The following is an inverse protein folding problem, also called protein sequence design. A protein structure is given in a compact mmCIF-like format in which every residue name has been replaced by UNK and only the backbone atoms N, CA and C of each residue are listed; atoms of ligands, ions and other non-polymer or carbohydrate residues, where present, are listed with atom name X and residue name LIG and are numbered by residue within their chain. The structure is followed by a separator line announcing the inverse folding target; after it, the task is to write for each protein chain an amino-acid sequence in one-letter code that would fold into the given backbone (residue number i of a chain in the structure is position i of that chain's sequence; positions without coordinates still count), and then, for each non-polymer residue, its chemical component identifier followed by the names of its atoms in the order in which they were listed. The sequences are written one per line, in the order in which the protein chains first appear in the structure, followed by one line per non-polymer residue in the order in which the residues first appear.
data_IF_992814933213
#
_entry.id   IF_992814933213
#
_cell.length_a   1.000
_cell.length_b   1.000
_cell.length_c   1.000
_cell.angle_alpha   90.00
_cell.angle_beta   90.00
_cell.angle_gamma   90.00
#
_symmetry.space_group_name_H-M   'P 1'
#
loop_
_entity.id
_entity.type
_entity.pdbx_description
1 polymer ?
#
# COMPACT_ATOMS: atom_id res chain seq x y z
N UNK A 1 -5.40 -37.91 0.53
CA UNK A 1 -3.95 -37.43 1.21
C UNK A 1 -2.99 -37.53 0.35
N UNK A 2 -2.90 -36.32 -0.20
CA UNK A 2 -2.17 -35.66 -0.83
C UNK A 2 -0.53 -34.86 -0.51
N UNK A 3 0.20 -36.23 -0.57
CA UNK A 3 1.45 -35.92 -0.45
C UNK A 3 1.79 -34.50 -1.10
N UNK A 4 2.29 -33.57 -0.40
CA UNK A 4 3.24 -32.44 -1.07
C UNK A 4 4.95 -33.21 -1.13
N UNK A 5 4.78 -33.48 -2.20
CA UNK A 5 6.09 -33.75 -2.33
C UNK A 5 7.29 -32.74 -2.63
N UNK A 6 8.31 -32.51 -2.03
CA UNK A 6 9.03 -31.10 -2.37
C UNK A 6 8.74 -29.87 -2.65
N UNK A 7 9.04 -29.36 -1.55
CA UNK A 7 9.35 -27.25 -1.78
C UNK A 7 8.51 -26.95 -3.36
N UNK A 8 7.42 -27.15 -3.98
CA UNK A 8 6.82 -26.85 -5.17
C UNK A 8 6.60 -25.21 -5.24
N UNK A 9 7.36 -24.65 -5.43
CA UNK A 9 7.01 -23.26 -5.53
C UNK A 9 5.84 -22.96 -6.89
N UNK A 10 4.44 -22.13 -6.17
CA UNK A 10 3.78 -22.18 -7.05
C UNK A 10 3.70 -20.54 -7.55
N UNK A 11 4.20 -19.61 -7.30
CA UNK A 11 4.58 -18.64 -7.22
C UNK A 11 5.47 -17.65 -6.42
N UNK A 12 6.68 -16.53 -6.88
CA UNK A 12 7.05 -15.97 -5.95
C UNK A 12 6.50 -14.25 -6.01
N UNK A 13 6.82 -13.27 -5.34
CA UNK A 13 6.65 -11.82 -5.46
C UNK A 13 6.97 -11.12 -4.34
N UNK A 14 7.50 -10.48 -4.27
CA UNK A 14 7.97 -9.09 -3.74
C UNK A 14 6.82 -8.09 -3.70
N UNK A 15 6.49 -8.49 -2.39
CA UNK A 15 5.28 -7.45 -1.73
C UNK A 15 5.82 -6.74 -0.48
N UNK A 16 5.30 -5.34 -0.66
CA UNK A 16 6.25 -4.65 0.83
C UNK A 16 7.04 -3.62 0.56
N UNK A 17 7.89 -4.31 -0.44
CA UNK A 17 9.57 -3.97 -0.29
C UNK A 17 9.83 -2.95 -0.87
N UNK A 18 10.82 -2.13 -0.23
CA UNK A 18 10.83 -0.92 -0.15
C UNK A 18 12.38 -0.25 -1.00
N UNK A 19 12.28 0.30 -2.41
CA UNK A 19 13.26 0.63 -2.61
C UNK A 19 14.07 2.10 -3.00
N UNK A 20 15.21 2.30 -1.34
CA UNK A 20 15.50 3.22 -1.21
C UNK A 20 16.90 3.55 -2.64
N UNK A 21 16.50 4.88 -3.09
CA UNK A 21 17.49 5.77 -3.24
C UNK A 21 17.81 7.10 -2.39
N UNK A 22 19.34 6.41 -2.27
CA UNK A 22 19.91 7.31 -0.90
C UNK A 22 20.60 8.40 -2.11
N UNK A 23 20.22 9.68 -2.08
CA UNK A 23 20.82 11.15 -2.71
C UNK A 23 21.85 11.66 -1.28
N UNK A 24 23.07 11.54 -2.05
CA UNK A 24 23.86 12.42 -0.93
C UNK A 24 24.71 13.15 -1.60
N UNK A 25 24.34 14.59 -1.45
CA UNK A 25 24.96 15.64 -2.02
C UNK A 25 26.58 16.03 -1.70
N UNK A 26 27.28 15.99 -2.36
CA UNK A 26 28.90 16.40 -1.45
C UNK A 26 29.67 17.30 -2.12
N UNK A 27 30.21 18.07 -1.60
CA UNK A 27 30.90 19.61 -2.12
C UNK A 27 32.46 19.26 -2.43
N UNK A 28 33.14 19.33 -3.34
CA UNK A 28 34.50 19.01 -3.60
C UNK A 28 34.78 20.42 -3.29
N UNK A 29 35.92 20.78 -2.66
CA UNK A 29 36.53 22.13 -2.10
C UNK A 29 38.21 21.44 -2.43
N UNK A 30 38.97 22.40 -3.64
CA UNK A 30 40.64 22.14 -3.77
C UNK A 30 40.74 23.07 -3.04
N UNK A 31 42.30 22.67 -2.69
CA UNK A 31 42.97 23.71 -1.86
C UNK A 31 44.95 23.94 -2.66
N UNK A 32 44.31 24.58 -3.80
CA UNK A 32 45.74 24.52 -4.71
C UNK A 32 47.42 24.96 -4.15
N UNK A 33 47.58 25.82 -3.29
CA UNK A 33 48.65 25.90 -2.47
C UNK A 33 49.19 24.84 -1.54
N UNK A 34 47.86 23.68 -1.16
CA UNK A 34 48.16 22.59 -0.53
C UNK A 34 48.96 21.34 -1.58
N UNK A 35 48.11 21.13 -2.32
CA UNK A 35 48.04 20.47 -3.47
C UNK A 35 46.82 19.09 -3.03
N UNK A 36 45.97 19.67 -2.08
CA UNK A 36 44.93 18.53 -1.64
C UNK A 36 43.69 19.15 -2.16
N UNK A 37 42.94 18.01 -2.01
CA UNK A 37 41.66 18.56 -2.57
C UNK A 37 40.60 17.79 -1.19
N UNK A 38 39.07 18.51 -0.77
CA UNK A 38 37.96 17.84 0.54
C UNK A 38 37.32 17.91 -0.14
N UNK A 39 36.16 16.48 -0.04
CA UNK A 39 35.27 16.35 -0.16
C UNK A 39 34.32 16.43 1.08
N UNK A 40 33.23 16.70 1.23
CA UNK A 40 32.62 16.87 2.37
C UNK A 40 30.78 17.22 2.27
N UNK A 41 30.23 16.09 2.52
CA UNK A 41 28.89 16.12 2.43
C UNK A 41 28.09 17.37 3.34
N UNK A 42 26.95 17.33 2.41
CA UNK A 42 26.06 18.24 2.86
C UNK A 42 25.26 18.39 3.83
N UNK A 43 25.09 16.78 4.44
CA UNK A 43 24.04 16.69 5.55
C UNK A 43 25.23 16.17 6.98
N UNK A 44 24.29 16.74 7.74
CA UNK A 44 24.81 16.39 9.32
C UNK A 44 25.76 17.10 9.60
N UNK A 45 26.65 16.41 10.39
CA UNK A 45 27.85 16.88 10.67
C UNK A 45 28.71 15.43 10.22
N UNK A 46 29.33 16.08 8.92
CA UNK A 46 30.36 15.04 7.97
C UNK A 46 31.29 15.78 8.54
N UNK A 47 32.69 15.42 8.53
CA UNK A 47 33.66 15.77 8.55
C UNK A 47 34.19 16.02 7.18
N UNK A 48 35.27 16.77 6.82
CA UNK A 48 35.67 17.16 5.71
C UNK A 48 36.95 15.73 5.07
N UNK A 49 36.35 15.09 4.39
CA UNK A 49 37.66 13.95 3.92
C UNK A 49 38.79 14.84 3.04
N UNK A 50 39.71 14.55 3.12
CA UNK A 50 40.98 14.70 2.46
C UNK A 50 40.72 13.52 1.36
N UNK A 51 41.07 13.57 -0.10
CA UNK A 51 41.21 13.16 -0.94
C UNK A 51 42.52 13.39 -2.08
N UNK A 52 43.20 11.96 -2.60
CA UNK A 52 44.04 12.26 -3.70
C UNK A 52 43.75 12.47 -4.52
N UNK A 53 44.72 13.26 -5.26
CA UNK A 53 44.10 13.68 -7.18
C UNK A 53 43.95 12.83 -7.82
N UNK A 54 44.41 11.69 -7.54
CA UNK A 54 44.02 10.77 -8.67
C UNK A 54 43.06 9.89 -8.39
N UNK A 55 42.00 9.70 -7.37
CA UNK A 55 40.50 9.54 -7.16
C UNK A 55 39.83 10.50 -7.36
N UNK A 56 40.58 11.85 -7.19
CA UNK A 56 39.43 13.12 -7.87
C UNK A 56 39.52 13.45 -9.04
N UNK A 57 40.79 12.68 -10.00
CA UNK A 57 40.39 12.57 -11.71
C UNK A 57 39.66 11.20 -11.77
N UNK A 58 39.66 10.15 -11.26
CA UNK A 58 38.30 9.28 -11.23
C UNK A 58 36.79 9.68 -11.26
N UNK A 59 36.76 10.54 -10.42
CA UNK A 59 35.70 11.02 -9.79
C UNK A 59 35.03 11.92 -10.87
N UNK A 60 36.11 12.90 -11.66
CA UNK A 60 35.79 13.77 -12.71
C UNK A 60 35.37 13.50 -13.51
N UNK A 61 36.33 12.37 -14.02
CA UNK A 61 36.22 11.41 -15.35
C UNK A 61 35.10 10.91 -15.26
N UNK A 62 34.45 10.24 -14.43
CA UNK A 62 32.78 9.62 -14.22
C UNK A 62 31.85 10.66 -14.69
N UNK A 63 32.26 11.98 -13.64
CA UNK A 63 31.25 12.99 -14.55
C UNK A 63 30.80 13.32 -15.57
N UNK A 64 32.05 13.38 -16.48
CA UNK A 64 32.91 14.01 -18.04
C UNK A 64 31.61 12.86 -18.68
N UNK A 65 30.87 11.68 -18.20
CA UNK A 65 30.54 10.90 -19.04
C UNK A 65 29.06 11.17 -19.43
N UNK A 66 28.18 10.82 -20.19
CA UNK A 66 26.67 11.24 -20.43
C UNK A 66 25.86 10.80 -19.06
N UNK A 67 26.06 11.82 -18.76
CA UNK A 67 24.75 11.82 -17.05
C UNK A 67 23.60 11.55 -17.60
N UNK A 68 23.01 10.23 -17.55
CA UNK A 68 21.85 10.14 -18.04
C UNK A 68 21.17 11.20 -16.82
N UNK A 69 20.46 12.37 -17.10
CA UNK A 69 19.89 13.63 -16.46
C UNK A 69 19.08 13.08 -15.70
N UNK A 70 19.32 12.14 -14.72
CA UNK A 70 17.95 11.99 -13.95
C UNK A 70 18.02 13.15 -13.37
N UNK A 71 17.52 14.47 -13.44
CA UNK A 71 17.24 15.87 -12.45
C UNK A 71 15.95 15.46 -11.56
N UNK A 72 16.08 15.01 -10.30
CA UNK A 72 15.41 14.94 -8.85
C UNK A 72 14.04 16.04 -8.95
N UNK A 73 13.11 15.37 -9.60
CA UNK A 73 11.67 15.89 -9.89
C UNK A 73 11.28 15.84 -8.38
N UNK A 74 11.04 17.78 -7.80
CA UNK A 74 9.94 18.04 -7.05
C UNK A 74 8.74 17.86 -7.33
N UNK A 75 7.43 16.81 -6.26
CA UNK A 75 6.12 17.14 -6.56
C UNK A 75 5.54 18.43 -5.39
N UNK A 76 5.29 19.90 -6.12
CA UNK A 76 4.49 20.16 -4.84
C UNK A 76 3.53 19.76 -4.56
N UNK A 77 3.71 19.61 -2.68
CA UNK A 77 2.09 19.02 -2.31
C UNK A 77 1.37 19.86 -2.22
N UNK A 78 0.66 20.41 -3.67
CA UNK A 78 -0.66 21.45 -3.73
C UNK A 78 -1.58 20.66 -4.03
N UNK A 79 -2.98 20.84 -3.72
CA UNK A 79 -4.06 20.13 -4.27
C UNK A 79 -4.51 20.46 -5.95
N UNK A 80 -4.48 19.60 -7.05
CA UNK A 80 -5.07 20.57 -7.93
C UNK A 80 -6.31 20.93 -8.05
N UNK A 81 -7.27 20.68 -7.32
CA UNK A 81 -8.48 21.44 -7.78
C UNK A 81 -8.77 22.20 -7.00
N UNK A 82 -8.55 23.06 -5.28
CA UNK A 82 -8.36 23.95 -4.52
C UNK A 82 -7.40 24.45 -4.17
N UNK A 83 -5.70 24.38 -4.44
CA UNK A 83 -5.12 24.86 -3.96
C UNK A 83 -4.68 24.66 -3.18
N UNK A 84 -5.07 23.72 -2.04
CA UNK A 84 -4.68 23.85 -0.78
C UNK A 84 -3.52 22.91 -0.58
N UNK A 85 -2.89 22.92 0.70
CA UNK A 85 -1.99 22.02 0.55
C UNK A 85 -2.18 20.21 1.35
N UNK A 86 -1.46 19.83 0.47
CA UNK A 86 -1.84 18.21 0.55
C UNK A 86 -0.92 17.85 1.86
N UNK A 87 -1.25 16.82 2.39
CA UNK A 87 -0.70 16.27 3.87
C UNK A 87 0.93 15.85 3.65
N UNK A 88 1.64 16.69 4.07
CA UNK A 88 3.13 15.65 3.53
C UNK A 88 3.39 14.82 4.39
N UNK A 89 2.99 13.56 4.18
CA UNK A 89 3.36 12.06 4.84
C UNK A 89 4.40 11.52 4.21
N UNK A 90 5.33 11.31 5.01
CA UNK A 90 6.55 9.89 4.30
C UNK A 90 6.01 8.67 4.00
N UNK A 91 6.30 8.38 2.80
CA UNK A 91 5.86 7.01 1.89
C UNK A 91 4.52 7.21 1.58
N UNK A 92 3.45 7.55 1.60
CA UNK A 92 2.31 8.18 1.30
C UNK A 92 2.43 8.03 -0.24
N UNK A 93 1.53 7.33 -0.69
CA UNK A 93 1.67 7.12 -2.47
C UNK A 93 -0.25 7.38 -2.51
N UNK A 94 -0.68 7.75 -1.80
CA UNK A 94 -1.72 8.49 -2.52
C UNK A 94 -2.03 9.49 -0.90
N UNK A 95 -3.25 10.55 -1.46
CA UNK A 95 -2.93 11.86 -0.55
C UNK A 95 -4.48 12.26 -0.71
N UNK A 96 -4.78 12.42 0.53
CA UNK A 96 -6.34 13.32 0.60
C UNK A 96 -6.20 14.55 1.09
N UNK A 97 -6.96 15.80 0.36
CA UNK A 97 -6.95 16.44 0.65
C UNK A 97 -7.73 17.32 1.40
N UNK A 98 -7.48 17.89 2.80
CA UNK A 98 -8.19 17.72 3.93
C UNK A 98 -9.45 19.14 3.51
N UNK A 99 -9.38 20.08 2.85
CA UNK A 99 -10.08 21.55 2.07
C UNK A 99 -11.81 20.51 1.48
N UNK A 100 -10.67 20.03 0.02
CA UNK A 100 -12.16 19.80 -0.70
C UNK A 100 -12.00 18.60 -1.03
N UNK A 101 -11.78 17.51 -0.12
CA UNK A 101 -11.91 16.39 0.06
C UNK A 101 -11.39 14.99 -0.67
N UNK A 102 -10.85 15.63 -1.78
CA UNK A 102 -10.28 14.86 -2.98
C UNK A 102 -9.43 13.98 -2.71
N UNK A 103 -9.27 12.80 -3.14
CA UNK A 103 -8.04 11.99 -3.06
C UNK A 103 -6.69 11.90 -4.51
N UNK A 104 -5.74 12.46 -4.26
CA UNK A 104 -4.68 11.96 -5.13
C UNK A 104 -3.79 10.67 -5.52
N UNK A 105 -3.15 10.52 -6.23
CA UNK A 105 -2.85 8.95 -6.32
C UNK A 105 -1.17 10.43 -7.04
N UNK A 106 0.05 9.23 -6.18
CA UNK A 106 1.20 10.00 -6.87
C UNK A 106 1.57 9.34 -8.00
N UNK A 107 1.57 9.37 -9.13
CA UNK A 107 2.48 8.39 -10.31
C UNK A 107 3.12 9.47 -11.23
N UNK A 108 4.58 8.83 -11.08
CA UNK A 108 5.42 9.52 -12.13
C UNK A 108 5.68 10.92 -12.19
N UNK A 109 5.76 11.63 -10.93
CA UNK A 109 5.72 12.82 -10.77
C UNK A 109 4.26 13.97 -11.14
N UNK A 110 3.53 13.17 -10.88
CA UNK A 110 2.29 13.86 -11.27
C UNK A 110 1.11 13.65 -10.08
N UNK A 111 0.01 14.42 -10.02
CA UNK A 111 -1.33 14.10 -9.41
C UNK A 111 -2.24 13.51 -10.38
N UNK A 112 -2.79 12.17 -9.65
CA UNK A 112 -3.90 11.56 -10.51
C UNK A 112 -4.92 11.67 -9.76
N UNK A 113 -6.22 11.78 -10.57
CA UNK A 113 -7.52 11.71 -9.16
C UNK A 113 -7.76 10.17 -8.78
N UNK A 114 -7.98 10.08 -7.68
CA UNK A 114 -8.12 8.80 -6.90
C UNK A 114 -9.38 9.01 -6.47
N UNK A 115 -10.71 8.05 -7.31
CA UNK A 115 -11.86 7.30 -6.22
C UNK A 115 -11.37 7.26 -4.85
N UNK A 116 -12.22 7.57 -3.88
CA UNK A 116 -12.05 6.97 -2.57
C UNK A 116 -13.92 7.14 -1.63
N UNK A 117 -13.74 6.32 -0.91
CA UNK A 117 -15.25 6.29 -0.02
C UNK A 117 -14.83 5.90 1.27
N UNK A 118 -15.30 6.83 2.14
CA UNK A 118 -15.36 6.45 3.80
C UNK A 118 -16.75 6.39 4.30
N UNK A 119 -16.37 4.73 5.07
CA UNK A 119 -17.69 4.76 5.67
C UNK A 119 -18.67 5.62 7.58
N UNK A 120 -19.62 5.78 6.93
CA UNK A 120 -19.89 6.30 8.31
C UNK A 120 -19.74 5.96 10.01
N UNK A 121 -19.42 6.67 10.36
CA UNK A 121 -19.13 6.06 12.19
C UNK A 121 -20.81 6.69 13.09
N UNK A 122 -20.68 5.39 13.45
CA UNK A 122 -21.92 5.98 14.49
C UNK A 122 -21.63 7.51 15.13
N UNK A 123 -22.70 8.33 15.77
CA UNK A 123 -22.55 9.51 16.61
C UNK A 123 -21.31 9.38 17.97
N UNK A 124 -21.50 8.07 18.21
CA UNK A 124 -21.08 7.34 19.33
C UNK A 124 -19.83 7.37 19.76
N UNK A 125 -18.90 7.30 18.77
CA UNK A 125 -17.60 7.01 18.31
C UNK A 125 -16.80 8.02 18.76
N UNK A 126 -16.01 8.60 19.71
CA UNK A 126 -15.00 9.72 19.25
C UNK A 126 -13.63 9.34 19.35
N UNK A 127 -13.22 7.84 19.44
CA UNK A 127 -12.13 7.11 19.47
C UNK A 127 -11.76 6.21 18.18
N UNK A 128 -12.03 6.50 16.73
CA UNK A 128 -12.30 6.24 15.75
C UNK A 128 -11.36 7.01 14.89
N UNK A 129 -10.40 5.22 14.60
CA UNK A 129 -9.35 5.84 13.22
C UNK A 129 -9.37 5.28 11.76
N UNK A 130 -9.79 6.20 11.02
CA UNK A 130 -9.92 5.49 9.74
C UNK A 130 -8.96 4.59 8.95
N UNK A 131 -8.82 3.57 9.04
CA UNK A 131 -7.81 2.76 8.34
C UNK A 131 -8.32 2.46 6.42
N UNK A 132 -7.40 2.61 5.76
CA UNK A 132 -7.58 2.61 4.20
C UNK A 132 -6.95 1.33 3.81
N UNK A 133 -8.09 0.95 2.65
CA UNK A 133 -7.93 -0.65 2.34
C UNK A 133 -8.21 -0.32 0.62
N UNK A 134 -7.39 -1.09 -0.34
CA UNK A 134 -7.61 -0.94 -1.31
C UNK A 134 -8.95 -2.32 -1.46
N UNK A 135 -10.02 -1.68 -2.28
CA UNK A 135 -11.53 -2.50 -2.95
C UNK A 135 -10.83 -2.74 -4.42
N UNK A 136 -10.63 -3.89 -4.31
CA UNK A 136 -10.46 -4.73 -6.00
C UNK A 136 -11.52 -5.56 -6.36
N UNK A 137 -11.96 -5.10 -7.77
CA UNK A 137 -13.15 -5.68 -7.97
C UNK A 137 -12.45 -7.00 -9.21
N UNK A 138 -12.15 -8.06 -8.92
CA UNK A 138 -11.71 -9.23 -9.90
C UNK A 138 -12.19 -9.77 -10.64
N UNK A 139 -12.07 -10.12 -11.66
CA UNK A 139 -12.45 -11.67 -12.59
C UNK A 139 -11.81 -12.45 -12.40
N UNK A 140 -11.52 -13.99 -12.33
CA UNK A 140 -10.80 -15.02 -11.99
C UNK A 140 -11.44 -15.85 -13.46
N UNK A 141 -10.39 -16.33 -14.07
CA UNK A 141 -10.29 -17.01 -15.40
C UNK A 141 -9.68 -17.72 -14.62
N UNK A 142 -10.33 -19.35 -15.10
CA UNK A 142 -9.48 -20.98 -14.57
C UNK A 142 -9.91 -21.15 -13.12
N UNK A 143 -11.04 -20.54 -12.20
CA UNK A 143 -11.22 -20.82 -10.81
C UNK A 143 -12.69 -20.95 -11.39
N UNK A 144 -13.87 -21.59 -10.64
CA UNK A 144 -15.10 -21.81 -10.42
C UNK A 144 -15.58 -20.73 -10.21
N UNK A 145 -14.89 -19.78 -9.63
CA UNK A 145 -15.38 -18.87 -8.47
C UNK A 145 -15.83 -17.27 -9.15
N UNK A 146 -17.16 -16.88 -9.59
CA UNK A 146 -17.67 -15.87 -10.89
C UNK A 146 -18.44 -14.94 -10.25
N UNK A 147 -18.56 -15.38 -8.65
CA UNK A 147 -18.53 -14.17 -7.82
C UNK A 147 -18.32 -14.00 -6.46
N UNK A 148 -18.65 -12.27 -5.99
CA UNK A 148 -18.75 -12.98 -4.39
C UNK A 148 -18.87 -13.18 -3.47
N UNK A 149 -20.78 -13.69 -4.18
CA UNK A 149 -21.12 -14.95 -3.13
C UNK A 149 -20.60 -16.29 -3.33
N UNK A 150 -19.93 -16.67 -4.38
CA UNK A 150 -19.28 -17.89 -5.04
C UNK A 150 -17.86 -18.06 -3.81
N UNK A 151 -17.11 -16.76 -3.82
CA UNK A 151 -15.88 -16.65 -3.23
C UNK A 151 -16.20 -17.07 -1.56
N UNK A 152 -17.20 -16.26 -1.11
CA UNK A 152 -17.80 -16.55 0.22
C UNK A 152 -18.28 -18.07 0.79
N UNK A 153 -19.07 -18.31 -0.30
CA UNK A 153 -19.46 -19.92 -0.01
C UNK A 153 -18.34 -20.97 0.59
N UNK A 154 -17.66 -20.55 -0.49
CA UNK A 154 -16.23 -21.08 0.09
C UNK A 154 -15.22 -21.35 0.91
N UNK A 155 -15.12 -20.07 1.27
CA UNK A 155 -14.21 -19.52 2.30
C UNK A 155 -14.91 -19.64 3.72
N UNK A 156 -16.20 -19.83 3.55
CA UNK A 156 -17.15 -19.68 4.98
C UNK A 156 -18.93 -20.23 4.67
N UNK A 157 -18.75 -21.51 4.36
CA UNK A 157 -19.60 -22.09 4.00
C UNK A 157 -20.80 -22.61 4.86
N UNK A 158 -20.93 -21.82 6.08
CA UNK A 158 -21.88 -21.45 7.13
C UNK A 158 -22.59 -20.72 7.31
N UNK A 159 -22.83 -19.26 6.62
CA UNK A 159 -23.53 -18.21 6.87
C UNK A 159 -24.22 -17.88 5.54
N UNK A 160 -25.76 -17.65 5.91
CA UNK A 160 -26.87 -17.14 4.80
C UNK A 160 -25.95 -15.92 4.67
N UNK A 161 -25.76 -16.11 3.06
CA UNK A 161 -24.89 -15.09 2.41
C UNK A 161 -25.86 -14.22 1.58
N UNK A 162 -26.40 -12.90 1.36
CA UNK A 162 -27.68 -12.06 0.13
C UNK A 162 -27.51 -12.48 -0.60
N UNK A 163 -28.02 -12.93 -1.45
CA UNK A 163 -28.89 -13.42 -3.06
C UNK A 163 -28.05 -12.64 -3.80
N UNK A 164 -27.98 -11.15 -3.59
CA UNK A 164 -27.43 -9.89 -4.59
C UNK A 164 -26.00 -10.15 -4.87
N UNK A 165 -25.06 -10.82 -3.72
CA UNK A 165 -23.87 -11.17 -3.80
C UNK A 165 -23.42 -12.09 -5.47
N UNK A 166 -24.67 -12.72 -5.53
CA UNK A 166 -24.44 -13.72 -6.73
C UNK A 166 -23.83 -12.72 -8.01
N UNK A 167 -24.83 -11.65 -8.33
CA UNK A 167 -24.12 -10.70 -9.31
C UNK A 167 -23.39 -9.74 -9.00
N UNK A 168 -22.25 -9.42 -7.89
CA UNK A 168 -21.04 -9.15 -7.96
C UNK A 168 -19.98 -9.94 -8.01
N UNK A 169 -19.02 -9.19 -8.67
CA UNK A 169 -17.94 -9.98 -9.14
C UNK A 169 -16.92 -9.78 -7.90
N UNK A 170 -16.15 -10.92 -8.10
CA UNK A 170 -14.95 -11.32 -6.70
C UNK A 170 -14.74 -9.90 -6.39
N UNK A 171 -14.61 -9.60 -4.68
CA UNK A 171 -14.10 -8.53 -4.29
C UNK A 171 -13.18 -8.74 -3.29
N UNK A 172 -12.07 -7.83 -3.44
CA UNK A 172 -10.94 -8.11 -2.46
C UNK A 172 -10.82 -7.24 -1.85
N UNK A 173 -10.72 -6.55 -0.33
CA UNK A 173 -10.16 -6.06 0.68
C UNK A 173 -8.37 -6.14 1.08
N UNK A 174 -7.61 -5.21 0.63
CA UNK A 174 -6.49 -5.79 0.79
C UNK A 174 -5.74 -4.24 1.60
N UNK A 175 -5.12 -4.00 2.97
CA UNK A 175 -4.34 -3.04 3.73
C UNK A 175 -3.97 -2.31 2.57
N UNK A 176 -4.20 -1.11 2.32
CA UNK A 176 -3.59 0.51 1.93
C UNK A 176 -2.60 0.64 2.80
N UNK A 177 -1.85 0.35 3.34
CA UNK A 177 -1.01 0.43 4.59
C UNK A 177 -0.38 -0.68 4.99
N UNK A 178 1.19 -0.53 5.71
CA UNK A 178 2.09 -1.74 5.62
C UNK A 178 1.85 -2.20 7.11
N UNK A 179 2.20 -3.28 7.13
CA UNK A 179 1.75 -4.52 8.08
C UNK A 179 2.81 -5.99 8.36
N UNK A 180 3.06 -6.63 8.98
CA UNK A 180 3.86 -7.45 9.19
C UNK A 180 3.28 -8.73 8.33
N UNK A 181 3.93 -9.58 7.40
CA UNK A 181 2.97 -10.42 6.64
C UNK A 181 2.58 -11.38 6.80
N UNK A 182 2.40 -12.07 8.15
CA UNK A 182 1.68 -12.87 8.26
C UNK A 182 -0.05 -11.86 9.14
N UNK A 183 0.60 -10.89 9.46
CA UNK A 183 -1.04 -10.34 9.95
C UNK A 183 -1.85 -9.60 9.00
N UNK A 184 -0.57 -9.31 8.01
CA UNK A 184 -1.48 -8.69 6.63
C UNK A 184 -2.48 -9.64 5.86
N UNK A 185 -1.89 -10.45 5.72
CA UNK A 185 -2.75 -12.05 5.26
C UNK A 185 -3.70 -11.60 5.70
N UNK A 186 -3.70 -12.35 7.40
CA UNK A 186 -4.57 -12.64 7.84
C UNK A 186 -6.13 -10.95 7.59
N UNK A 187 -5.49 -9.80 7.72
CA UNK A 187 -6.26 -8.79 7.65
C UNK A 187 -7.19 -8.89 6.30
N UNK A 188 -6.10 -9.04 5.36
CA UNK A 188 -6.39 -8.99 3.81
C UNK A 188 -7.89 -10.10 3.78
N UNK A 189 -7.43 -11.29 4.46
CA UNK A 189 -8.40 -12.50 4.10
C UNK A 189 -9.43 -11.80 5.07
N UNK A 190 -9.97 -11.33 6.27
CA UNK A 190 -10.67 -11.34 7.30
C UNK A 190 -11.60 -10.45 6.38
N UNK A 191 -11.06 -9.51 6.11
CA UNK A 191 -11.81 -7.91 5.40
C UNK A 191 -12.12 -8.25 4.00
N UNK A 192 -11.92 -9.20 3.31
CA UNK A 192 -12.52 -9.65 2.45
C UNK A 192 -14.06 -10.73 2.71
N UNK A 193 -13.53 -11.41 4.02
CA UNK A 193 -15.03 -11.96 3.82
C UNK A 193 -15.84 -11.37 4.71
N UNK A 194 -15.55 -10.08 5.24
CA UNK A 194 -16.23 -9.38 6.34
C UNK A 194 -17.36 -9.04 5.15
N UNK A 195 -18.51 -8.99 5.97
CA UNK A 195 -19.93 -8.65 5.46
C UNK A 195 -20.26 -7.16 5.01
N UNK A 196 -19.08 -6.36 4.34
CA UNK A 196 -19.30 -4.88 4.36
C UNK A 196 -19.95 -5.10 2.88
N UNK A 197 -21.36 -3.66 3.46
CA UNK A 197 -22.04 -3.48 1.72
C UNK A 197 -21.55 -1.87 1.42
N UNK A 198 -20.73 -2.68 0.25
CA UNK A 198 -20.11 -1.27 -0.34
C UNK A 198 -21.45 -0.26 -1.13
N UNK A 199 -22.00 -0.55 -1.15
CA UNK A 199 -23.07 0.17 -1.30
C UNK A 199 -23.41 1.64 -0.32
N UNK A 200 -23.62 1.53 0.82
CA UNK A 200 -23.59 1.82 1.74
C UNK A 200 -23.41 3.32 1.24
N UNK A 201 -24.19 4.82 1.72
CA UNK A 201 -23.86 5.86 1.39
C UNK A 201 -22.51 6.34 2.22
N UNK A 202 -21.18 6.82 1.34
CA UNK A 202 -20.48 7.56 2.08
C UNK A 202 -20.51 8.83 2.76
N UNK A 203 -19.60 9.44 3.16
CA UNK A 203 -20.02 10.44 3.47
C UNK A 203 -18.82 11.23 3.88
N UNK A 204 -17.55 11.20 2.81
CA UNK A 204 -16.97 11.56 2.89
C UNK A 204 -15.96 11.35 4.18
N UNK A 205 -14.40 11.78 4.10
CA UNK A 205 -13.61 12.20 5.69
C UNK A 205 -14.42 13.18 5.87
N UNK A 206 -14.56 13.79 7.07
CA UNK A 206 -14.28 14.99 7.52
C UNK A 206 -13.07 15.62 8.11
N UNK A 207 -13.06 17.20 7.91
CA UNK A 207 -11.62 17.70 8.48
C UNK A 207 -11.46 17.21 9.84
N UNK A 208 -10.36 16.97 10.51
CA UNK A 208 -9.87 16.70 11.70
C UNK A 208 -10.13 14.58 12.06
N UNK A 209 -10.84 14.41 11.53
CA UNK A 209 -11.06 12.79 11.48
C UNK A 209 -9.62 12.31 11.27
N UNK A 210 -9.12 11.45 11.84
CA UNK A 210 -7.98 10.39 12.27
C UNK A 210 -7.54 9.29 10.93
N UNK A 211 -7.23 9.39 10.18
CA UNK A 211 -6.86 8.60 8.88
C UNK A 211 -5.47 7.95 8.90
N UNK A 212 -5.09 6.81 8.83
CA UNK A 212 -4.16 6.21 8.77
C UNK A 212 -3.24 6.58 6.90
N UNK A 213 -2.17 6.91 6.96
CA UNK A 213 -1.60 7.40 5.22
C UNK A 213 -1.86 5.86 4.47
N UNK A 214 -2.11 6.30 3.62
CA UNK A 214 -1.79 5.43 2.09
C UNK A 214 -0.67 5.01 1.66
N UNK A 215 0.10 3.64 2.46
CA UNK A 215 1.41 3.78 2.13
C UNK A 215 1.62 2.45 0.81
N UNK A 216 0.60 1.58 0.78
CA UNK A 216 1.01 0.48 0.21
C UNK A 216 -0.03 0.62 -1.21
N UNK A 217 1.19 0.94 -2.35
CA UNK A 217 0.62 0.84 -3.20
C UNK A 217 -0.24 -0.35 -3.92
N UNK A 218 -1.37 0.01 -4.73
CA UNK A 218 -2.14 -0.74 -5.72
C UNK A 218 -1.49 -1.52 -6.42
N UNK A 219 -0.55 -1.34 -7.37
CA UNK A 219 0.68 -2.31 -8.35
C UNK A 219 0.80 -3.34 -6.78
N UNK A 220 1.54 -3.32 -5.73
CA UNK A 220 1.80 -4.25 -5.16
C UNK A 220 0.44 -5.67 -4.77
N UNK A 221 -0.76 -4.33 -4.03
CA UNK A 221 -1.91 -4.78 -3.70
C UNK A 221 -2.85 -6.03 -4.57
N UNK A 222 -2.92 -5.35 -5.99
CA UNK A 222 -3.07 -6.14 -7.21
C UNK A 222 -2.29 -7.47 -6.87
N UNK A 223 -0.75 -7.55 -6.90
CA UNK A 223 -0.21 -8.68 -6.83
C UNK A 223 -0.37 -9.34 -5.68
N UNK A 224 -0.50 -8.84 -4.78
CA UNK A 224 -1.25 -9.48 -3.38
C UNK A 224 -2.30 -10.50 -3.03
N UNK A 225 -3.52 -9.56 -4.03
CA UNK A 225 -4.65 -10.69 -4.58
C UNK A 225 -4.28 -12.26 -4.66
N UNK A 226 -3.17 -12.57 -5.69
CA UNK A 226 -3.27 -13.91 -5.58
C UNK A 226 -2.90 -14.82 -4.62
N UNK A 227 -2.02 -14.01 -3.64
CA UNK A 227 -1.85 -14.54 -2.03
C UNK A 227 -3.20 -14.32 -1.20
N UNK A 228 -3.47 -13.63 -1.22
CA UNK A 228 -4.84 -13.86 -0.36
C UNK A 228 -5.71 -14.17 -0.98
N UNK A 229 -6.20 -14.65 -2.22
CA UNK A 229 -7.16 -15.80 -2.55
C UNK A 229 -6.17 -16.88 -2.40
N UNK A 230 -5.16 -17.61 -1.72
CA UNK A 230 -4.29 -18.34 -2.13
C UNK A 230 -4.52 -18.87 -0.31
N UNK A 231 -4.36 -18.11 0.66
CA UNK A 231 -5.05 -17.69 1.94
C UNK A 231 -6.17 -18.41 2.29
N UNK A 232 -7.41 -17.63 1.22
CA UNK A 232 -8.63 -17.92 1.40
C UNK A 232 -8.90 -19.57 0.85
N UNK A 233 -8.09 -20.01 -0.02
CA UNK A 233 -8.79 -21.52 -0.65
C UNK A 233 -7.89 -22.48 0.15
N UNK A 234 -6.89 -22.45 0.70
CA UNK A 234 -5.82 -23.44 1.16
C UNK A 234 -6.62 -24.65 1.88
N UNK A 235 -7.49 -24.24 2.18
CA UNK A 235 -8.52 -25.64 2.49
C UNK A 235 -9.09 -26.69 1.18
N UNK A 236 -9.33 -26.19 0.35
CA UNK A 236 -9.95 -26.58 -1.06
C UNK A 236 -8.85 -27.28 -1.89
N UNK A 237 -8.37 -28.23 -1.58
CA UNK A 237 -6.97 -28.88 -2.03
C UNK A 237 -7.13 -29.03 -3.71
N UNK A 238 -8.19 -28.68 -4.44
CA UNK A 238 -8.48 -28.63 -5.73
C UNK A 238 -8.57 -27.65 -6.60
N UNK A 239 -9.18 -26.61 -5.68
CA UNK A 239 -9.07 -25.33 -6.29
C UNK A 239 -7.87 -24.48 -5.68
N UNK A 240 -7.06 -24.75 -4.53
CA UNK A 240 -6.05 -24.32 -4.42
C UNK A 240 -4.77 -25.12 -5.54
N UNK A 241 -4.93 -25.97 -6.37
CA UNK A 241 -4.22 -26.19 -7.41
C UNK A 241 -3.81 -25.84 -8.58
N UNK A 242 -5.39 -24.99 -8.94
CA UNK A 242 -5.93 -24.21 -10.16
C UNK A 242 -5.58 -22.69 -9.45
N UNK A 243 -4.98 -22.12 -8.26
CA UNK A 243 -4.33 -20.97 -8.22
C UNK A 243 -3.05 -20.11 -8.86
N UNK A 244 -1.49 -21.26 -9.52
CA UNK A 244 -0.62 -20.90 -10.09
C UNK A 244 -1.51 -20.11 -11.95
N UNK A 245 -2.23 -21.11 -12.19
CA UNK A 245 -2.84 -21.25 -13.49
C UNK A 245 -3.54 -19.66 -13.94
N UNK A 246 -4.46 -19.50 -12.90
CA UNK A 246 -5.87 -18.64 -12.36
C UNK A 246 -4.83 -17.09 -13.20
N UNK A 247 -5.16 -16.67 -13.74
CA UNK A 247 -5.47 -15.21 -14.37
C UNK A 247 -6.53 -14.55 -13.46
N UNK A 248 -6.15 -12.91 -13.15
CA UNK A 248 -6.30 -11.96 -12.13
C UNK A 248 -6.51 -10.87 -13.49
N UNK A 249 -7.93 -10.66 -13.62
CA UNK A 249 -8.31 -9.02 -13.83
C UNK A 249 -9.06 -8.15 -13.52
N UNK A 250 -8.22 -7.22 -13.18
CA UNK A 250 -8.73 -6.08 -11.78
C UNK A 250 -10.07 -5.26 -13.00
N UNK A 251 -11.31 -5.48 -12.87
CA UNK A 251 -12.19 -4.67 -13.21
C UNK A 251 -12.16 -3.20 -13.00
N UNK A 252 -12.18 -2.75 -11.66
CA UNK A 252 -12.68 -2.04 -10.39
C UNK A 252 -11.99 -1.69 -9.61
N UNK A 253 -10.95 -0.40 -9.26
CA UNK A 253 -10.22 -0.30 -8.44
C UNK A 253 -10.24 0.98 -7.56
N UNK A 254 -10.89 0.90 -6.19
CA UNK A 254 -10.65 2.10 -4.90
C UNK A 254 -10.36 1.99 -4.10
N UNK A 255 -10.09 3.33 -3.48
CA UNK A 255 -9.89 3.36 -1.91
C UNK A 255 -10.97 3.73 -0.65
N UNK A 256 -10.79 2.79 0.24
CA UNK A 256 -11.96 2.48 1.15
C UNK A 256 -11.33 3.14 2.92
N UNK A 257 -12.04 4.03 3.14
CA UNK A 257 -11.87 4.10 4.40
C UNK A 257 -12.40 3.65 5.31
N UNK A 258 -11.87 2.82 6.04
CA UNK A 258 -13.20 2.22 7.40
C UNK A 258 -12.84 2.36 8.63
N UNK A 259 -14.04 2.67 9.22
CA UNK A 259 -13.96 2.90 10.86
C UNK A 259 -13.30 2.04 11.39
N UNK A 260 -12.46 2.36 12.66
CA UNK A 260 -12.10 1.32 13.26
C UNK A 260 -11.73 1.91 14.99
N UNK A 261 -12.41 1.54 16.01
CA UNK A 261 -12.58 1.83 17.31
C UNK A 261 -11.32 1.53 17.99
N UNK A 262 -10.65 2.12 18.52
CA UNK A 262 -9.32 1.45 19.66
C UNK A 262 -10.58 1.40 21.00
N UNK A 263 -9.49 -0.01 21.26
CA UNK A 263 -10.05 -0.92 22.34
C UNK A 263 -9.11 -1.36 22.50
N UNK A 264 -8.63 -1.18 23.96
CA UNK A 264 -7.14 -1.23 24.57
C UNK A 264 -5.79 -1.26 24.27
N UNK A 265 -5.53 -2.24 23.29
CA UNK A 265 -4.18 -2.39 22.43
C UNK A 265 -4.24 -2.12 20.85
N UNK A 266 -5.68 -2.69 20.66
CA UNK A 266 -6.17 -2.77 19.48
C UNK A 266 -7.15 -1.79 18.74
N UNK A 267 -6.86 -2.04 17.31
CA UNK A 267 -8.15 -1.01 16.69
C UNK A 267 -8.83 -2.22 15.81
N UNK A 268 -10.72 -2.13 16.23
CA UNK A 268 -11.85 -2.82 16.07
C UNK A 268 -12.15 -2.80 14.89
N UNK A 269 -12.33 -2.91 14.24
CA UNK A 269 -12.94 -2.35 12.64
C UNK A 269 -14.68 -2.77 12.63
N UNK A 270 -15.65 -1.45 12.98
CA UNK A 270 -16.93 -1.39 13.23
C UNK A 270 -17.49 -2.23 12.64
N UNK A 271 -17.88 -2.68 11.23
CA UNK A 271 -17.84 -3.29 10.35
C UNK A 271 -17.58 -4.80 9.95
N UNK A 272 -16.53 -5.12 10.72
CA UNK A 272 -15.93 -6.67 10.16
C UNK A 272 -15.61 -7.17 11.45
N UNK A 273 -15.60 -6.40 12.39
CA UNK A 273 -14.83 -7.26 13.87
C UNK A 273 -13.79 -7.34 14.00
N UNK A 274 -13.02 -7.02 12.41
CA UNK A 274 -11.40 -7.49 12.75
C UNK A 274 -10.26 -6.47 13.59
N UNK A 275 -9.95 -7.02 14.82
CA UNK A 275 -8.86 -6.40 15.09
C UNK A 275 -7.27 -6.09 14.80
N UNK A 276 -6.75 -4.97 14.77
CA UNK A 276 -5.23 -5.10 14.64
C UNK A 276 -4.42 -4.18 15.67
N UNK A 277 -3.46 -4.95 15.95
CA UNK A 277 -2.69 -4.17 17.27
C UNK A 277 -2.08 -2.88 16.56
N UNK A 278 -1.71 -2.19 17.63
CA UNK A 278 -2.34 -0.77 17.45
C UNK A 278 -0.39 -0.15 16.94
N UNK A 279 0.31 -1.07 17.77
CA UNK A 279 1.76 -1.18 17.99
C UNK A 279 2.05 -1.71 16.54
N UNK A 280 1.40 -2.32 15.91
CA UNK A 280 1.52 -3.23 14.52
C UNK A 280 1.69 -1.93 13.28
N UNK A 281 0.34 -0.87 13.40
CA UNK A 281 0.32 -0.14 12.41
C UNK A 281 0.88 0.92 12.93
N UNK A 282 1.89 1.40 14.21
CA UNK A 282 3.50 2.30 14.34
C UNK A 282 4.17 1.65 13.19
N UNK A 283 4.29 0.36 13.75
CA UNK A 283 6.09 -0.16 13.10
C UNK A 283 5.20 -0.41 11.79
N UNK A 284 5.04 -0.41 11.37
CA UNK A 284 3.97 -0.38 9.33
C UNK A 284 4.85 0.75 8.93
N UNK A 285 4.78 1.94 9.60
CA UNK A 285 5.34 3.62 9.26
C UNK A 285 6.94 3.20 9.41
N UNK A 286 7.24 2.55 9.80
CA UNK A 286 9.19 2.79 9.93
C UNK A 286 9.53 1.46 8.98
N UNK A 287 8.50 0.38 8.00
CA UNK A 287 9.07 -0.22 6.99
C UNK A 287 8.85 -0.14 5.57
#
# INVERSE_FOLDING_TARGET
MLQFEKNTVLFERFIGETQCLIYAPFILTEFPKRGTYVLKGIWGRCPGQEIDKSKITALLKSLDGSSQHNYLHFLPLICPECGYNLPAVSGAVALLCQNCSRAWWVKRNQFSPLAYKAFKIPSSSKDSRFLPFWHLTLELSGLPIKSRYDMRLLAMSYRKLPEAWSREAVQLLIPAFKLGPKLFLRVARNMSLAPIDMSRKDQGLKTGQRTEPVRFPLEEAARAAKVVLSDLLKKHSKLYSLIPKTRLTLKHTGLIYLPFKFQGREFVGLHSGQAIPADSIERGRVI
#
